data_IF_304292493589
#
_entry.id   IF_304292493589
#
_cell.length_a   1.000
_cell.length_b   1.000
_cell.length_c   1.000
_cell.angle_alpha   90.00
_cell.angle_beta   90.00
_cell.angle_gamma   90.00
#
_symmetry.space_group_name_H-M   'P 1'
#
loop_
_entity.id
_entity.type
_entity.pdbx_description
1 polymer ?
#
# COMPACT_ATOMS: atom_id res chain seq x y z
N UNK A 1 21.50 -9.06 -23.73
CA UNK A 1 21.13 -8.05 -23.72
C UNK A 1 19.88 -7.73 -23.36
N UNK A 2 19.70 -6.47 -22.47
CA UNK A 2 18.99 -6.15 -21.80
C UNK A 2 18.75 -6.96 -20.45
N UNK A 3 18.80 -5.77 -19.07
CA UNK A 3 19.49 -4.42 -18.86
C UNK A 3 19.83 -4.46 -18.04
N UNK A 4 21.62 -3.23 -18.54
CA UNK A 4 22.08 -2.72 -17.31
C UNK A 4 21.26 -0.97 -15.89
N UNK A 5 20.29 -1.74 -15.96
CA UNK A 5 19.70 -0.47 -14.84
C UNK A 5 18.75 -1.71 -14.35
N UNK A 6 18.65 -1.96 -13.51
CA UNK A 6 17.85 -2.07 -12.20
C UNK A 6 17.85 -0.39 -11.32
N UNK A 7 17.20 0.50 -12.16
CA UNK A 7 17.65 1.76 -11.45
C UNK A 7 17.33 1.80 -9.93
N UNK A 8 18.31 2.17 -9.39
CA UNK A 8 17.91 2.63 -7.76
C UNK A 8 16.44 3.37 -7.54
N UNK A 9 16.18 3.98 -8.71
CA UNK A 9 14.44 4.16 -9.05
C UNK A 9 14.02 3.14 -9.92
N UNK A 10 13.41 1.49 -9.16
CA UNK A 10 12.32 1.24 -9.70
C UNK A 10 11.21 2.50 -9.94
N UNK A 11 10.69 2.99 -10.76
CA UNK A 11 9.25 4.07 -10.71
C UNK A 11 8.19 3.12 -9.61
N UNK A 12 8.06 4.00 -8.72
CA UNK A 12 6.54 3.33 -7.95
C UNK A 12 5.63 4.24 -8.12
N UNK A 13 4.81 4.16 -9.44
CA UNK A 13 4.18 4.45 -10.47
C UNK A 13 2.87 4.66 -9.63
N UNK A 14 2.70 3.18 -8.70
CA UNK A 14 1.59 3.48 -7.31
C UNK A 14 1.83 4.17 -6.10
N UNK A 15 2.75 4.73 -6.18
CA UNK A 15 2.91 5.00 -4.86
C UNK A 15 2.73 6.52 -5.37
N UNK A 16 3.31 7.16 -6.96
CA UNK A 16 3.30 8.61 -6.82
C UNK A 16 1.58 8.75 -7.03
N UNK A 17 1.15 7.83 -8.21
CA UNK A 17 -0.82 7.76 -7.75
C UNK A 17 -0.85 7.97 -6.48
N UNK A 18 -0.84 6.71 -5.47
CA UNK A 18 -1.43 6.92 -4.60
C UNK A 18 -0.79 8.50 -3.78
N UNK A 19 0.14 8.87 -3.69
CA UNK A 19 0.22 10.22 -3.37
C UNK A 19 -0.67 11.45 -3.69
N UNK A 20 -0.52 11.49 -4.90
CA UNK A 20 -1.54 12.34 -5.59
C UNK A 20 -3.50 12.56 -5.29
N UNK A 21 -3.59 11.18 -5.02
CA UNK A 21 -4.99 10.89 -4.84
C UNK A 21 -5.56 10.40 -3.10
N UNK A 22 -4.48 10.97 -2.37
CA UNK A 22 -4.09 10.32 -1.10
C UNK A 22 -5.55 10.92 -0.24
N UNK A 23 -5.45 12.42 -0.60
CA UNK A 23 -6.40 13.57 0.22
C UNK A 23 -7.93 13.72 -0.80
N UNK A 24 -7.90 13.18 -1.50
CA UNK A 24 -9.30 13.93 -2.89
C UNK A 24 -10.27 13.53 -2.01
N UNK A 25 -10.77 13.08 -1.10
CA UNK A 25 -11.78 12.60 -0.63
C UNK A 25 -12.04 13.65 0.90
N UNK A 26 -10.93 13.94 1.47
CA UNK A 26 -10.82 14.99 2.30
C UNK A 26 -12.01 15.90 2.98
N UNK A 27 -12.79 16.96 1.53
CA UNK A 27 -13.56 17.61 1.85
C UNK A 27 -14.90 17.13 2.00
N UNK A 28 -15.09 15.57 1.60
CA UNK A 28 -16.52 15.08 1.73
C UNK A 28 -16.67 14.27 3.40
N UNK A 29 -15.03 14.37 4.17
CA UNK A 29 -15.56 13.58 5.29
C UNK A 29 -14.89 15.06 6.85
N UNK A 30 -14.48 16.32 6.08
CA UNK A 30 -14.40 17.20 6.82
C UNK A 30 -15.56 17.91 7.38
N UNK A 31 -16.10 17.55 8.61
CA UNK A 31 -16.39 18.41 9.74
C UNK A 31 -15.87 19.22 10.50
N UNK A 32 -16.16 20.77 11.05
CA UNK A 32 -16.18 21.16 11.96
C UNK A 32 -16.05 20.63 12.66
N UNK A 33 -14.80 20.50 13.75
CA UNK A 33 -14.80 19.70 15.61
C UNK A 33 -14.18 18.62 15.12
N UNK A 34 -13.82 18.03 14.23
CA UNK A 34 -13.61 16.38 14.26
C UNK A 34 -11.80 16.36 14.35
N UNK A 35 -11.72 15.41 15.13
CA UNK A 35 -10.38 14.91 15.75
C UNK A 35 -9.62 13.81 14.31
N UNK A 36 -8.17 14.24 13.78
CA UNK A 36 -7.88 14.35 13.03
C UNK A 36 -7.36 12.42 12.89
N UNK A 37 -7.55 11.59 13.82
CA UNK A 37 -7.30 10.58 14.56
C UNK A 37 -8.74 9.46 14.23
N UNK A 38 -9.81 10.01 14.55
CA UNK A 38 -11.47 9.79 14.09
C UNK A 38 -11.60 9.65 12.53
N UNK A 39 -11.01 10.60 11.65
CA UNK A 39 -11.16 10.67 10.62
C UNK A 39 -10.52 9.66 9.11
N UNK A 40 -9.51 9.13 10.12
CA UNK A 40 -8.33 8.84 9.16
C UNK A 40 -8.95 7.36 8.39
N UNK A 41 -9.75 6.94 9.36
CA UNK A 41 -10.50 5.40 8.08
C UNK A 41 -11.71 6.13 6.90
N UNK A 42 -12.60 6.75 7.26
CA UNK A 42 -13.57 7.80 6.74
C UNK A 42 -12.76 8.40 5.27
N UNK A 43 -11.54 9.62 5.70
CA UNK A 43 -11.01 9.44 4.63
C UNK A 43 -10.43 8.79 3.69
N UNK A 44 -9.61 8.02 4.15
CA UNK A 44 -9.16 7.10 3.41
C UNK A 44 -10.15 6.28 2.56
N UNK A 45 -11.52 5.83 2.77
CA UNK A 45 -12.24 5.31 2.10
C UNK A 45 -13.02 6.15 1.09
N UNK A 46 -12.83 7.21 1.40
CA UNK A 46 -13.61 8.23 0.56
C UNK A 46 -12.79 9.10 -0.54
N UNK A 47 -11.50 8.97 -0.23
CA UNK A 47 -10.47 9.13 -1.09
C UNK A 47 -9.83 7.97 -2.20
N UNK A 48 -10.02 6.93 -2.10
CA UNK A 48 -10.71 5.58 -2.93
C UNK A 48 -11.77 6.12 -3.76
N UNK A 49 -12.97 5.83 -3.14
CA UNK A 49 -13.75 6.13 -4.06
C UNK A 49 -13.79 7.04 -5.01
N UNK A 50 -13.58 8.42 -4.24
CA UNK A 50 -13.24 9.27 -5.50
C UNK A 50 -12.48 9.11 -6.53
N UNK A 51 -11.03 8.86 -5.77
CA UNK A 51 -9.76 8.54 -6.77
C UNK A 51 -10.72 7.55 -8.01
N UNK A 52 -11.35 6.22 -7.87
CA UNK A 52 -11.61 5.15 -8.83
C UNK A 52 -12.47 6.00 -9.75
N UNK A 53 -13.50 7.07 -9.31
CA UNK A 53 -14.46 8.01 -10.26
C UNK A 53 -13.63 8.48 -11.00
N UNK A 54 -12.17 9.25 -10.46
CA UNK A 54 -11.26 10.65 -11.27
C UNK A 54 -10.70 9.11 -12.37
N UNK A 55 -9.88 8.24 -11.88
CA UNK A 55 -9.26 7.33 -12.74
C UNK A 55 -10.43 6.68 -13.46
N UNK A 56 -11.61 6.98 -13.72
CA UNK A 56 -12.23 5.73 -14.79
C UNK A 56 -11.89 6.27 -16.27
N UNK A 57 -11.77 5.45 -16.88
CA UNK A 57 -11.48 5.89 -18.20
C UNK A 57 -10.31 6.91 -18.60
N UNK A 58 -9.20 6.84 -17.17
CA UNK A 58 -7.81 6.94 -17.37
C UNK A 58 -6.96 6.24 -18.37
N UNK A 59 -5.84 6.29 -18.97
CA UNK A 59 -4.97 5.31 -19.86
C UNK A 59 -4.19 4.88 -18.28
N UNK A 60 -4.16 4.73 -17.41
CA UNK A 60 -3.67 4.08 -15.98
C UNK A 60 -3.66 3.15 -15.99
N UNK A 61 -2.48 1.87 -15.78
CA UNK A 61 -2.88 0.56 -15.90
C UNK A 61 -3.29 -0.06 -14.74
N UNK A 62 -4.69 -0.80 -15.09
CA UNK A 62 -5.70 -1.19 -13.83
C UNK A 62 -4.57 -2.19 -12.48
N UNK A 63 -3.71 -2.80 -12.76
CA UNK A 63 -2.70 -2.80 -11.86
C UNK A 63 -2.06 -2.13 -10.94
N UNK A 64 -1.70 -0.87 -11.03
CA UNK A 64 -1.10 0.29 -10.70
C UNK A 64 -2.09 0.96 -10.14
N UNK A 65 -3.24 1.60 -10.45
CA UNK A 65 -4.54 2.14 -9.73
C UNK A 65 -4.92 1.33 -8.62
N UNK A 66 -5.15 0.09 -8.64
CA UNK A 66 -6.06 -1.08 -7.59
C UNK A 66 -4.50 -0.79 -6.59
N UNK A 67 -3.30 -1.28 -7.20
CA UNK A 67 -1.97 -0.87 -6.00
C UNK A 67 -2.38 0.12 -5.17
N UNK A 68 -2.31 1.35 -5.77
CA UNK A 68 -2.14 2.66 -5.09
C UNK A 68 -3.50 2.63 -4.19
N UNK A 69 -4.91 2.12 -5.01
CA UNK A 69 -6.02 2.20 -3.63
C UNK A 69 -5.88 1.43 -2.79
N UNK A 70 -4.81 0.84 -2.98
CA UNK A 70 -4.25 -0.09 -1.61
C UNK A 70 -3.87 0.27 -0.97
N UNK A 71 -2.89 1.49 -1.33
CA UNK A 71 -1.42 1.72 -0.50
C UNK A 71 -2.35 2.60 0.41
N UNK A 72 -3.61 4.00 -0.54
CA UNK A 72 -4.45 4.88 0.48
C UNK A 72 -4.75 4.09 1.49
N UNK A 73 -5.72 2.66 1.18
CA UNK A 73 -6.03 2.61 2.13
C UNK A 73 -5.41 1.48 3.65
N UNK A 74 -3.91 1.47 3.34
CA UNK A 74 -2.92 1.07 4.26
C UNK A 74 -1.82 2.19 4.89
N UNK A 75 -2.50 3.05 4.69
CA UNK A 75 -2.10 4.63 5.00
C UNK A 75 -2.12 4.55 6.29
N UNK A 76 -0.96 5.05 7.35
CA UNK A 76 -0.88 4.67 8.55
C UNK A 76 -0.48 3.58 9.41
N UNK A 77 -0.94 2.58 8.77
CA UNK A 77 -0.47 0.95 9.15
C UNK A 77 0.93 1.15 9.10
N UNK A 78 2.44 1.69 8.44
CA UNK A 78 3.49 1.55 8.59
C UNK A 78 3.75 2.15 10.14
N UNK A 79 3.35 3.23 10.26
CA UNK A 79 3.41 4.11 12.15
C UNK A 79 2.70 3.24 13.12
N UNK A 80 1.98 2.66 12.79
CA UNK A 80 1.45 1.93 14.15
C UNK A 80 1.80 0.21 14.41
N UNK A 81 2.27 -0.67 13.09
CA UNK A 81 2.92 -1.90 13.22
C UNK A 81 4.18 -1.98 14.63
N UNK A 82 4.89 -0.69 14.71
CA UNK A 82 6.50 -1.04 15.56
C UNK A 82 5.46 -0.93 16.53
N UNK A 83 4.52 -0.12 16.86
CA UNK A 83 4.03 0.13 18.39
C UNK A 83 3.08 -0.48 18.83
N UNK A 84 2.71 -1.36 18.25
CA UNK A 84 1.61 -2.78 18.30
C UNK A 84 2.23 -4.20 19.24
N UNK A 85 3.61 -4.26 18.80
CA UNK A 85 4.32 -5.73 19.15
C UNK A 85 3.89 -6.06 18.17
N UNK A 86 3.79 -6.12 17.05
CA UNK A 86 3.06 -7.06 15.67
C UNK A 86 3.95 -8.05 15.16
N UNK A 87 3.69 -9.40 15.34
CA UNK A 87 4.73 -10.45 15.29
C UNK A 87 5.12 -10.57 13.55
N UNK A 88 6.36 -11.44 12.93
CA UNK A 88 7.00 -11.01 11.84
C UNK A 88 5.88 -11.54 10.98
N UNK A 89 4.42 -12.52 11.22
CA UNK A 89 3.78 -13.06 10.41
C UNK A 89 2.73 -12.24 9.62
N UNK A 90 2.54 -10.43 10.54
CA UNK A 90 2.11 -9.38 10.28
C UNK A 90 2.38 -8.97 9.14
N UNK A 91 3.81 -8.60 8.69
CA UNK A 91 4.58 -8.06 7.90
C UNK A 91 4.82 -8.80 6.91
N UNK A 92 4.84 -10.03 6.71
CA UNK A 92 4.52 -11.19 5.94
C UNK A 92 2.99 -10.95 5.05
N UNK A 93 1.84 -11.18 6.03
CA UNK A 93 0.71 -11.10 5.39
C UNK A 93 0.10 -9.65 4.78
N UNK A 94 0.65 -8.69 5.21
CA UNK A 94 0.93 -7.68 4.79
C UNK A 94 1.47 -7.52 3.10
N UNK A 95 2.69 -7.32 3.12
CA UNK A 95 3.44 -7.86 2.00
C UNK A 95 2.85 -9.13 1.12
N UNK A 96 2.14 -9.57 1.59
CA UNK A 96 1.18 -10.44 0.09
C UNK A 96 0.00 -9.98 -0.25
N UNK A 97 -0.37 -8.23 0.12
CA UNK A 97 -1.02 -7.38 -0.41
C UNK A 97 -0.58 -6.43 -1.01
N UNK A 98 0.74 -5.81 -0.27
CA UNK A 98 0.98 -4.64 -0.96
C UNK A 98 2.47 -4.60 -0.63
N UNK A 99 3.09 -3.61 -1.66
CA UNK A 99 4.57 -3.39 -1.93
C UNK A 99 4.91 -2.42 -0.41
N UNK A 100 5.56 -2.71 0.30
CA UNK A 100 5.91 -2.46 1.90
C UNK A 100 6.70 -1.21 1.64
N UNK A 101 7.71 -1.14 0.32
CA UNK A 101 8.34 -0.22 0.06
C UNK A 101 7.72 1.05 -0.47
N UNK A 102 6.85 0.69 -1.49
CA UNK A 102 6.23 1.72 -1.77
C UNK A 102 5.55 2.39 -0.50
N UNK A 103 5.00 1.66 0.53
CA UNK A 103 3.98 2.09 1.70
C UNK A 103 5.02 2.73 2.45
N UNK A 104 6.32 2.70 2.60
CA UNK A 104 6.77 3.10 3.51
C UNK A 104 7.45 4.71 2.41
N UNK A 105 7.69 4.48 1.68
CA UNK A 105 8.08 5.77 0.67
C UNK A 105 6.60 6.84 0.46
N UNK A 106 5.30 6.35 0.18
CA UNK A 106 4.23 7.10 0.40
C UNK A 106 4.01 7.96 1.89
N UNK A 107 4.30 6.85 3.02
CA UNK A 107 4.37 7.96 4.37
C UNK A 107 5.45 8.81 4.54
N UNK A 108 6.80 8.32 4.16
CA UNK A 108 7.72 9.17 4.14
C UNK A 108 7.62 10.59 3.41
N UNK A 109 7.13 10.13 2.27
CA UNK A 109 7.05 11.74 1.69
C UNK A 109 5.73 12.64 2.47
N UNK A 110 4.68 11.92 2.67
CA UNK A 110 3.34 12.66 3.81
C UNK A 110 4.43 13.39 4.61
N UNK A 111 5.23 12.74 5.62
CA UNK A 111 5.96 13.50 7.03
C UNK A 111 6.30 14.62 6.51
N UNK A 112 7.20 14.57 5.09
CA UNK A 112 7.80 15.67 5.02
C UNK A 112 7.30 16.62 4.58
N UNK A 113 5.78 16.46 3.80
CA UNK A 113 5.14 17.42 3.41
C UNK A 113 4.73 17.85 4.81
N UNK A 114 4.60 17.30 5.33
CA UNK A 114 4.39 17.87 6.93
C UNK A 114 5.33 18.84 7.82
N UNK A 115 6.69 18.62 7.25
CA UNK A 115 7.78 19.60 8.51
C UNK A 115 8.09 18.47 8.78
N UNK A 116 7.62 17.06 9.09
CA UNK A 116 8.50 16.22 10.34
C UNK A 116 9.80 15.73 9.86
N UNK A 117 10.73 16.37 10.66
CA UNK A 117 11.99 16.11 10.64
C UNK A 117 12.65 14.55 11.01
N UNK A 118 13.83 14.30 11.23
CA UNK A 118 14.50 13.21 11.40
C UNK A 118 14.19 12.64 12.69
N UNK A 119 14.52 13.51 13.77
CA UNK A 119 14.05 12.86 14.86
C UNK A 119 12.99 12.75 15.57
N UNK A 120 11.71 13.21 14.82
CA UNK A 120 10.10 13.25 14.62
C UNK A 120 9.56 11.90 15.49
N UNK A 121 8.65 11.08 16.42
CA UNK A 121 8.62 10.25 15.98
C UNK A 121 7.92 9.54 15.21
N UNK A 122 7.17 10.25 14.91
CA UNK A 122 6.01 9.42 13.20
C UNK A 122 7.21 9.24 12.44
N UNK A 123 8.69 9.74 12.40
CA UNK A 123 9.62 9.61 11.35
C UNK A 123 10.16 8.38 12.13
N UNK A 124 10.78 7.94 13.25
CA UNK A 124 11.22 7.04 14.43
C UNK A 124 10.90 5.86 14.12
N UNK A 125 9.55 5.78 13.83
CA UNK A 125 7.88 4.95 13.81
C UNK A 125 8.10 4.27 12.48
N UNK A 126 8.21 5.25 11.51
CA UNK A 126 8.20 4.78 10.28
C UNK A 126 9.42 4.10 9.72
N UNK A 127 10.75 4.76 10.57
CA UNK A 127 12.12 4.14 10.43
C UNK A 127 12.37 2.52 10.68
N UNK A 128 11.65 2.42 12.29
CA UNK A 128 11.08 1.15 13.12
C UNK A 128 10.75 0.22 12.21
N UNK A 129 9.88 0.80 11.38
CA UNK A 129 9.05 -0.33 10.24
C UNK A 129 9.51 -1.41 9.35
N UNK A 130 10.52 0.37 8.47
CA UNK A 130 11.33 -0.17 7.61
C UNK A 130 12.08 -0.91 8.13
N UNK A 131 13.27 -1.38 9.13
CA UNK A 131 13.91 -2.09 9.59
C UNK A 131 13.43 -3.65 10.28
N UNK A 132 11.58 -3.48 10.53
CA UNK A 132 11.56 -4.61 10.54
C UNK A 132 10.78 -5.53 9.49
N UNK A 133 10.39 -4.85 8.50
CA UNK A 133 10.42 -5.53 7.13
C UNK A 133 11.68 -6.20 6.50
N UNK A 134 12.56 -5.33 6.51
CA UNK A 134 13.40 -5.80 5.93
C UNK A 134 14.24 -7.34 6.83
N UNK A 135 14.32 -7.08 8.18
CA UNK A 135 14.61 -8.12 8.66
C UNK A 135 13.61 -9.51 8.50
N UNK A 136 12.53 -9.07 8.12
CA UNK A 136 11.12 -10.48 7.79
C UNK A 136 11.80 -10.57 6.10
N UNK A 137 12.68 -9.98 5.68
CA UNK A 137 12.85 -10.40 3.94
C UNK A 137 11.74 -9.62 2.88
N UNK A 138 10.99 -8.50 3.69
CA UNK A 138 9.56 -8.55 3.09
C UNK A 138 9.76 -6.58 2.23
N UNK A 139 10.95 -6.56 2.67
CA UNK A 139 11.39 -5.43 1.63
C UNK A 139 11.96 -5.16 0.81
N UNK A 140 11.12 -4.38 -0.51
CA UNK A 140 11.93 -4.00 -1.28
C UNK A 140 11.46 -5.24 -2.51
N UNK A 141 11.18 -5.95 -2.22
CA UNK A 141 10.95 -7.29 -3.48
C UNK A 141 8.96 -6.44 -3.94
N UNK A 142 9.28 -6.51 -5.27
CA UNK A 142 8.44 -6.75 -5.64
C UNK A 142 6.93 -6.88 -5.53
N UNK A 143 5.90 -7.02 -5.39
CA UNK A 143 4.51 -8.22 -4.78
C UNK A 143 5.09 -8.58 -6.25
N UNK A 144 4.65 -10.38 -6.21
CA UNK A 144 5.11 -11.28 -7.52
C UNK A 144 3.73 -10.78 -8.12
N UNK A 145 3.68 -11.01 -9.44
CA UNK A 145 3.00 -10.87 -9.69
C UNK A 145 1.52 -11.84 -9.83
N UNK A 146 0.45 -11.76 -9.71
CA UNK A 146 -0.86 -12.84 -9.64
C UNK A 146 -0.53 -13.93 -10.65
N UNK A 147 -0.94 -15.03 -10.05
CA UNK A 147 -0.65 -16.27 -10.43
C UNK A 147 -1.26 -16.47 -11.30
N UNK A 148 -0.18 -17.04 -12.25
CA UNK A 148 -0.62 -16.94 -14.10
C UNK A 148 -1.41 -17.89 -14.39
N UNK A 149 -2.40 -17.86 -15.09
CA UNK A 149 -3.89 -18.57 -15.31
C UNK A 149 -3.55 -19.94 -15.32
N UNK A 150 -2.25 -20.34 -16.27
CA UNK A 150 -1.86 -21.74 -16.23
C UNK A 150 -1.57 -22.57 -14.73
N UNK A 151 -0.73 -21.94 -14.33
CA UNK A 151 -0.81 -23.05 -13.24
C UNK A 151 -1.80 -22.57 -12.30
N UNK A 152 -2.71 -21.58 -11.97
CA UNK A 152 -3.85 -21.45 -11.64
C UNK A 152 -4.75 -22.61 -11.51
N UNK A 153 -4.95 -23.32 -13.09
CA UNK A 153 -5.95 -23.78 -14.04
C UNK A 153 -4.75 -25.70 -13.23
N UNK A 154 -3.68 -25.85 -12.95
CA UNK A 154 -3.19 -26.70 -13.06
C UNK A 154 -3.50 -27.42 -11.10
N UNK A 155 -3.76 -26.06 -10.76
CA UNK A 155 -4.63 -26.53 -9.45
C UNK A 155 -5.67 -27.37 -9.20
N UNK A 156 -6.72 -27.62 -10.47
CA UNK A 156 -7.41 -28.20 -10.76
C UNK A 156 -9.13 -28.76 -9.82
N UNK A 157 -9.64 -27.11 -9.59
CA UNK A 157 -10.09 -26.60 -8.78
C UNK A 157 -11.24 -26.18 -9.52
N UNK A 158 -12.50 -27.07 -9.19
CA UNK A 158 -13.21 -27.83 -10.10
C UNK A 158 -15.10 -26.79 -10.07
N UNK A 159 -14.48 -26.10 -8.83
CA UNK A 159 -15.77 -24.79 -8.38
C UNK A 159 -15.25 -23.62 -8.45
N UNK A 160 -16.27 -22.31 -9.31
CA UNK A 160 -15.12 -20.96 -9.54
C UNK A 160 -15.25 -20.30 -7.46
N UNK A 161 -15.92 -20.94 -6.46
CA UNK A 161 -16.50 -20.51 -5.37
C UNK A 161 -15.00 -20.80 -4.52
N UNK A 162 -14.44 -22.50 -5.22
CA UNK A 162 -13.41 -23.09 -3.84
C UNK A 162 -12.32 -22.14 -4.36
N UNK A 163 -12.00 -22.06 -5.99
CA UNK A 163 -10.89 -21.54 -6.62
C UNK A 163 -10.93 -19.98 -5.94
N UNK A 164 -11.92 -19.43 -5.67
CA UNK A 164 -12.15 -17.77 -5.44
C UNK A 164 -11.98 -17.88 -3.43
N UNK A 165 -11.47 -19.24 -2.88
CA UNK A 165 -11.65 -19.28 -1.51
C UNK A 165 -10.05 -19.66 -1.41
N UNK A 166 -9.30 -20.75 -2.37
CA UNK A 166 -8.16 -21.26 -2.31
C UNK A 166 -7.39 -19.95 -2.86
N UNK A 167 -7.39 -18.91 -3.77
CA UNK A 167 -6.88 -17.72 -4.19
C UNK A 167 -6.45 -17.36 -2.94
N UNK A 168 -7.63 -16.59 -2.20
CA UNK A 168 -7.20 -16.01 -1.40
C UNK A 168 -6.72 -15.99 0.06
N UNK A 169 -6.47 -17.49 0.31
CA UNK A 169 -5.54 -17.58 1.29
C UNK A 169 -4.11 -18.39 0.77
N UNK A 170 -3.90 -17.96 -0.38
CA UNK A 170 -2.35 -18.15 -0.91
C UNK A 170 -1.97 -16.33 -0.82
#
# INVERSE_FOLDING_TARGET
GESALSPWWSAMPDACLAALVRHVGLGEVCSAGARRSALALPHARESVRTARELLRGSDVPFPVREHAMALVLAAGKAARLPGSGAPAQTYMRLSCALDLRALYHLERAELRALGCGRDDPPVQRLEAFRARAEQCGVFGRPHPPPLAPDPVRELGFREPRERHRALNAL
#
